data_IF_888261446407
#
_entry.id   IF_888261446407
#
_cell.length_a   1.000
_cell.length_b   1.000
_cell.length_c   1.000
_cell.angle_alpha   90.00
_cell.angle_beta   90.00
_cell.angle_gamma   90.00
#
_symmetry.space_group_name_H-M   'P 1'
#
loop_
_entity.id
_entity.type
_entity.pdbx_description
1 polymer ?
#
# COMPACT_ATOMS: atom_id res chain seq x y z
N UNK A 1 13.98 -2.94 43.17
CA UNK A 1 14.03 -2.55 42.05
C UNK A 1 13.00 -2.17 41.38
N UNK A 2 12.38 -0.64 41.09
CA UNK A 2 11.38 -0.49 40.71
C UNK A 2 10.55 -0.84 39.59
N UNK A 3 9.36 -1.32 39.55
CA UNK A 3 8.44 -1.64 37.99
C UNK A 3 8.92 -0.13 37.32
N UNK A 4 8.70 -0.75 35.85
CA UNK A 4 8.76 0.50 34.53
C UNK A 4 7.72 0.34 33.93
N UNK A 5 6.63 1.15 33.97
CA UNK A 5 5.06 0.92 33.33
C UNK A 5 5.31 2.27 32.06
N UNK A 6 4.42 1.36 30.85
CA UNK A 6 4.40 2.11 29.58
C UNK A 6 2.83 1.90 29.40
N UNK A 7 2.53 3.35 28.89
CA UNK A 7 1.40 3.05 28.22
C UNK A 7 1.22 4.01 26.47
N UNK A 8 0.09 4.01 26.40
CA UNK A 8 -0.08 4.92 25.19
C UNK A 8 -1.39 5.31 25.01
N UNK A 9 -1.99 6.85 24.37
CA UNK A 9 -2.87 7.56 25.00
C UNK A 9 -3.45 7.37 25.98
N UNK A 10 -2.70 6.97 27.13
CA UNK A 10 -3.41 6.57 28.99
C UNK A 10 -4.03 5.28 28.88
N UNK A 11 -3.83 3.93 28.00
CA UNK A 11 -4.47 2.89 27.57
C UNK A 11 -3.50 1.74 27.53
N UNK A 12 -3.51 0.69 28.19
CA UNK A 12 -2.64 -0.98 27.08
C UNK A 12 -2.12 -0.91 26.16
N UNK A 13 -3.24 -0.07 24.86
CA UNK A 13 -3.05 -0.57 23.66
C UNK A 13 -4.05 0.89 22.94
N UNK A 14 -3.78 1.07 21.80
CA UNK A 14 -4.08 2.21 20.83
C UNK A 14 -4.92 1.62 19.84
N UNK A 15 -5.74 2.25 19.38
CA UNK A 15 -6.29 1.72 18.08
C UNK A 15 -6.85 3.44 17.40
N UNK A 16 -5.94 3.31 15.91
CA UNK A 16 -5.69 4.67 15.34
C UNK A 16 -7.21 4.72 14.49
N UNK A 17 -7.73 5.56 14.31
CA UNK A 17 -9.03 5.72 13.43
C UNK A 17 -7.83 6.24 11.78
N UNK A 18 -6.99 6.80 12.44
CA UNK A 18 -6.45 6.59 11.01
C UNK A 18 -5.23 6.58 11.07
N UNK A 19 -4.54 6.47 10.26
CA UNK A 19 -3.04 5.89 9.63
C UNK A 19 -2.23 6.98 10.26
N UNK A 20 -3.07 8.47 9.58
CA UNK A 20 -1.74 9.15 10.24
C UNK A 20 -1.95 10.14 11.71
N UNK A 21 -2.56 9.38 12.26
CA UNK A 21 -3.31 10.22 13.80
C UNK A 21 -2.02 9.66 14.38
N UNK A 22 -1.84 10.79 15.29
CA UNK A 22 -0.32 10.98 15.87
C UNK A 22 -0.97 10.19 17.39
N UNK A 23 -0.32 9.55 18.50
CA UNK A 23 -0.34 9.14 19.63
C UNK A 23 0.80 9.26 20.51
N UNK A 24 0.48 9.16 21.84
CA UNK A 24 1.06 9.52 22.84
C UNK A 24 1.43 8.30 23.52
N UNK A 25 2.85 7.94 23.83
CA UNK A 25 3.33 7.09 25.00
C UNK A 25 3.91 8.24 26.02
N UNK A 26 3.63 6.99 27.52
CA UNK A 26 4.11 7.35 28.33
C UNK A 26 5.32 6.40 29.07
N UNK A 27 5.95 6.63 29.95
CA UNK A 27 6.80 5.80 29.90
C UNK A 27 7.32 6.49 31.63
N UNK A 28 6.59 5.74 33.18
CA UNK A 28 6.92 6.28 34.29
C UNK A 28 7.69 4.79 34.64
N UNK A 29 8.14 5.22 36.01
CA UNK A 29 8.96 4.33 36.93
C UNK A 29 9.18 5.37 38.07
N UNK A 30 9.99 4.48 39.23
CA UNK A 30 10.66 5.44 40.43
C UNK A 30 12.01 5.52 39.73
N UNK A 31 13.19 6.67 40.56
CA UNK A 31 14.12 6.56 40.24
C UNK A 31 14.78 5.21 41.61
N UNK A 32 15.30 4.16 41.29
CA UNK A 32 15.82 3.63 42.31
C UNK A 32 17.08 4.16 43.52
N UNK A 33 16.99 3.87 44.53
CA UNK A 33 18.16 3.62 45.63
C UNK A 33 19.36 3.67 44.73
N UNK A 34 20.36 4.09 45.13
CA UNK A 34 21.28 3.78 45.51
C UNK A 34 22.49 3.75 43.89
N UNK A 35 21.46 3.98 42.94
CA UNK A 35 21.48 3.91 41.64
C UNK A 35 23.16 4.95 41.41
N UNK A 36 24.00 4.73 40.71
CA UNK A 36 25.23 5.75 40.34
C UNK A 36 25.53 6.14 38.69
N UNK A 37 24.30 5.43 38.19
CA UNK A 37 23.88 6.05 36.76
C UNK A 37 22.26 5.28 36.46
N UNK A 38 21.09 5.75 35.83
CA UNK A 38 20.16 6.04 35.10
C UNK A 38 19.75 6.89 34.15
N UNK A 39 19.18 5.71 32.99
CA UNK A 39 18.40 6.61 31.69
C UNK A 39 16.84 5.44 31.76
N UNK A 40 16.18 6.46 31.08
CA UNK A 40 14.72 5.56 30.43
C UNK A 40 15.64 5.13 29.06
N UNK A 41 15.36 4.58 28.44
CA UNK A 41 15.38 4.88 26.65
C UNK A 41 14.02 3.89 26.38
N UNK A 42 13.74 4.45 25.18
CA UNK A 42 12.65 4.00 23.94
C UNK A 42 13.00 4.06 22.48
N UNK A 43 12.70 2.61 21.67
CA UNK A 43 13.01 2.75 20.65
C UNK A 43 12.32 2.05 19.23
N UNK A 44 11.95 3.38 19.06
CA UNK A 44 10.45 3.49 17.82
C UNK A 44 10.49 2.01 17.24
N UNK A 45 10.00 1.46 16.44
CA UNK A 45 9.91 0.89 15.17
C UNK A 45 10.22 1.53 14.09
N UNK A 46 10.61 1.06 13.30
CA UNK A 46 11.10 2.11 11.70
C UNK A 46 10.05 2.38 11.16
N UNK A 47 9.36 1.98 10.84
CA UNK A 47 7.82 2.37 10.44
C UNK A 47 7.24 3.66 11.48
N UNK A 48 7.62 3.95 12.65
CA UNK A 48 7.53 5.10 13.15
C UNK A 48 8.06 6.25 12.95
N UNK A 49 7.33 7.36 13.66
CA UNK A 49 8.61 8.78 13.18
C UNK A 49 8.31 9.46 14.68
N UNK A 50 9.13 10.10 15.00
CA UNK A 50 8.78 10.49 16.38
C UNK A 50 7.90 12.03 15.72
N UNK A 51 6.77 12.71 16.25
CA UNK A 51 6.01 13.51 15.91
C UNK A 51 6.16 15.03 15.99
N UNK A 52 6.06 15.74 14.98
CA UNK A 52 6.68 16.99 15.58
C UNK A 52 7.98 17.16 15.79
N UNK A 53 8.43 18.36 16.78
CA UNK A 53 9.76 18.85 16.72
C UNK A 53 10.49 17.75 18.05
N UNK A 54 11.16 16.74 17.86
CA UNK A 54 11.64 15.80 18.51
C UNK A 54 10.95 14.95 19.52
N UNK A 55 9.43 14.22 18.87
CA UNK A 55 8.33 14.12 18.88
C UNK A 55 7.87 14.78 20.60
N UNK A 56 7.86 16.08 20.93
CA UNK A 56 7.26 16.92 21.85
C UNK A 56 7.68 15.97 22.81
N UNK A 57 8.81 15.70 23.43
CA UNK A 57 9.30 15.30 24.17
C UNK A 57 9.10 15.90 25.58
N UNK A 58 8.93 15.37 26.80
CA UNK A 58 9.24 16.05 27.80
C UNK A 58 9.28 14.93 29.10
N UNK A 59 10.20 15.09 30.31
CA UNK A 59 10.14 14.32 31.80
C UNK A 59 9.95 15.37 32.65
N UNK A 60 9.58 14.29 33.30
CA UNK A 60 9.46 15.20 34.62
C UNK A 60 10.07 14.23 35.78
N UNK A 61 10.14 14.74 36.96
CA UNK A 61 10.54 14.05 38.32
C UNK A 61 9.50 14.75 39.06
N UNK A 62 8.63 13.69 39.86
CA UNK A 62 7.80 14.33 40.86
C UNK A 62 6.38 15.21 39.88
N UNK A 63 6.33 15.01 39.07
CA UNK A 63 5.52 16.29 38.26
C UNK A 63 6.20 17.78 37.91
N UNK A 64 7.52 18.12 38.00
CA UNK A 64 8.50 18.94 37.82
C UNK A 64 9.29 18.30 36.38
N UNK A 65 8.76 19.33 35.42
CA UNK A 65 9.89 19.34 34.49
C UNK A 65 11.56 19.39 34.37
N UNK A 66 11.86 18.64 33.80
CA UNK A 66 13.43 19.05 33.51
C UNK A 66 13.73 19.43 32.21
N UNK A 67 14.65 20.15 32.25
CA UNK A 67 15.45 20.80 30.98
C UNK A 67 15.58 19.95 29.74
N UNK A 68 15.10 20.52 28.87
CA UNK A 68 15.29 19.18 27.82
C UNK A 68 16.73 19.25 27.27
N UNK A 69 17.60 19.34 27.90
CA UNK A 69 19.21 18.51 27.93
C UNK A 69 19.28 16.95 28.15
N UNK A 70 17.98 16.82 29.29
CA UNK A 70 17.93 15.58 29.92
C UNK A 70 17.79 14.60 29.01
N UNK A 71 16.71 14.90 27.74
CA UNK A 71 16.45 14.15 26.72
C UNK A 71 17.37 14.10 25.30
N UNK A 72 17.36 13.22 24.90
CA UNK A 72 18.36 12.64 23.57
C UNK A 72 17.29 12.14 22.73
N UNK A 73 17.45 11.95 21.52
CA UNK A 73 16.71 11.60 20.37
C UNK A 73 18.21 11.34 19.32
N UNK A 74 18.53 9.84 19.24
CA UNK A 74 19.11 9.35 18.32
C UNK A 74 18.19 8.13 17.22
N UNK A 75 18.07 8.86 16.32
CA UNK A 75 17.42 8.39 15.08
C UNK A 75 15.73 7.70 16.00
N UNK A 76 15.78 6.04 15.80
CA UNK A 76 14.55 6.11 16.15
C UNK A 76 14.38 5.46 18.29
N UNK A 77 15.57 6.51 18.53
CA UNK A 77 15.71 5.86 20.43
C UNK A 77 15.98 7.44 20.69
N UNK A 78 14.84 7.37 21.64
CA UNK A 78 14.60 8.36 22.70
C UNK A 78 15.27 8.25 24.31
N UNK A 79 16.01 8.94 25.10
CA UNK A 79 16.95 8.61 26.01
C UNK A 79 16.42 10.06 27.03
N UNK A 80 15.93 9.46 28.25
CA UNK A 80 16.21 10.25 29.43
C UNK A 80 16.95 9.87 30.11
N UNK A 81 18.41 10.94 30.79
CA UNK A 81 19.14 10.77 31.34
C UNK A 81 19.62 11.84 32.69
N UNK A 82 19.91 11.10 33.82
CA UNK A 82 19.71 12.22 35.31
C UNK A 82 21.26 11.35 35.49
N UNK A 83 21.66 12.71 35.95
CA UNK A 83 23.07 13.07 36.63
C UNK A 83 23.12 12.05 38.03
N UNK A 84 24.25 12.38 38.80
CA UNK A 84 24.74 12.02 39.86
C UNK A 84 23.91 12.36 41.40
N UNK A 85 23.93 13.70 40.95
CA UNK A 85 23.48 14.85 41.93
C UNK A 85 21.78 14.60 41.83
N UNK A 86 21.08 14.26 40.82
CA UNK A 86 19.71 14.69 40.66
C UNK A 86 19.38 13.15 40.76
N UNK A 87 19.88 12.09 40.64
CA UNK A 87 20.19 10.87 41.40
C UNK A 87 19.74 10.64 43.08
N UNK A 88 20.76 11.41 43.48
CA UNK A 88 20.67 11.60 44.92
C UNK A 88 19.26 12.23 45.66
N UNK A 89 19.59 13.25 44.74
CA UNK A 89 18.43 14.03 45.27
C UNK A 89 16.92 13.89 45.23
N UNK A 90 16.43 12.87 44.28
CA UNK A 90 15.40 12.40 43.59
C UNK A 90 15.30 10.95 43.63
N UNK A 91 16.14 10.31 44.49
CA UNK A 91 15.48 8.72 44.84
C UNK A 91 14.52 8.34 45.08
N UNK A 92 13.23 7.25 44.65
CA UNK A 92 12.60 7.43 45.01
C UNK A 92 10.81 7.93 44.40
N UNK A 93 12.04 8.94 43.97
CA UNK A 93 10.09 9.94 43.17
C UNK A 93 10.35 9.19 41.56
N UNK A 94 8.71 9.34 41.36
CA UNK A 94 8.84 9.08 40.35
C UNK A 94 9.22 10.18 39.05
N UNK A 95 9.66 9.56 37.66
CA UNK A 95 10.08 9.91 36.45
C UNK A 95 9.63 9.23 35.57
N UNK A 96 8.50 10.34 34.75
CA UNK A 96 7.74 10.27 33.81
C UNK A 96 8.56 10.38 32.58
N UNK A 97 8.06 9.98 31.40
CA UNK A 97 8.84 10.53 29.99
C UNK A 97 7.64 10.17 29.10
N UNK A 98 7.28 11.76 28.59
CA UNK A 98 5.88 11.45 27.64
C UNK A 98 6.76 12.11 25.97
N UNK A 99 6.49 11.44 25.02
CA UNK A 99 6.43 11.96 23.95
C UNK A 99 5.84 11.42 22.53
N UNK A 100 5.75 11.40 21.34
CA UNK A 100 4.87 12.09 20.39
C UNK A 100 5.20 10.99 19.41
N UNK A 101 4.17 9.78 18.73
CA UNK A 101 4.62 9.21 17.73
C UNK A 101 3.78 9.06 16.52
N UNK A 102 3.86 8.95 15.04
CA UNK A 102 2.92 8.83 14.10
C UNK A 102 3.73 7.37 13.60
N UNK A 103 2.73 6.63 11.94
CA UNK A 103 3.13 6.08 11.33
C UNK A 103 4.41 7.04 10.63
N UNK A 104 5.23 6.45 10.17
CA UNK A 104 6.11 7.11 8.79
C UNK A 104 5.15 7.46 8.02
N UNK A 105 4.89 8.33 7.30
CA UNK A 105 4.73 8.94 5.61
C UNK A 105 5.08 7.78 4.92
N UNK A 106 4.30 6.77 4.09
CA UNK A 106 5.20 5.64 2.61
C UNK A 106 5.74 4.43 3.44
N UNK A 107 5.38 4.22 4.60
CA UNK A 107 5.75 2.82 5.48
C UNK A 107 4.69 2.23 5.02
N UNK A 108 5.43 0.82 4.68
CA UNK A 108 4.61 -0.36 4.34
C UNK A 108 4.97 -1.33 5.71
N UNK A 109 3.76 -1.29 6.63
CA UNK A 109 3.42 -2.51 7.44
C UNK A 109 2.90 -3.59 7.42
N UNK A 110 3.15 -4.19 5.80
CA UNK A 110 3.73 -6.03 6.11
C UNK A 110 4.09 -6.67 6.87
N UNK A 111 4.85 -6.10 7.65
CA UNK A 111 5.89 -7.13 8.56
C UNK A 111 4.92 -7.02 9.99
N UNK A 112 4.19 -5.83 10.04
CA UNK A 112 3.33 -5.84 11.24
C UNK A 112 2.07 -6.62 11.33
N UNK A 113 1.74 -7.22 10.25
CA UNK A 113 0.29 -7.82 10.08
C UNK A 113 0.27 -9.41 10.72
N UNK A 114 -0.11 -9.59 12.07
CA UNK A 114 -0.68 -10.73 12.71
C UNK A 114 -2.13 -10.91 12.63
N UNK A 115 -2.50 -12.34 11.96
CA UNK A 115 -4.08 -12.62 12.01
C UNK A 115 -4.68 -11.38 11.64
N UNK A 116 -4.62 -11.32 10.21
CA UNK A 116 -5.60 -9.91 9.26
C UNK A 116 -5.24 -8.40 10.12
N UNK A 117 -4.33 -8.26 11.08
CA UNK A 117 -4.47 -7.18 11.89
C UNK A 117 -3.22 -6.57 12.11
N UNK A 118 -3.09 -4.92 12.01
CA UNK A 118 -1.70 -4.72 11.91
C UNK A 118 -1.48 -4.15 13.16
N UNK A 119 -0.10 -4.68 14.48
CA UNK A 119 0.17 -4.41 15.45
C UNK A 119 1.49 -4.19 15.88
N UNK A 120 1.79 -2.46 15.97
CA UNK A 120 2.90 -2.29 16.01
C UNK A 120 3.22 -2.01 17.90
N UNK A 121 4.33 -2.84 18.28
CA UNK A 121 4.44 -3.24 19.38
C UNK A 121 5.75 -2.39 19.96
N UNK A 122 5.01 -1.34 21.12
CA UNK A 122 6.53 -1.06 21.59
C UNK A 122 6.89 -0.96 23.16
N UNK A 123 8.25 -0.95 23.27
CA UNK A 123 8.63 -1.51 24.58
C UNK A 123 9.57 -0.22 24.90
N UNK A 124 9.48 0.32 26.55
CA UNK A 124 10.77 0.99 26.78
C UNK A 124 11.28 -0.26 27.81
N UNK A 125 12.73 0.88 28.27
CA UNK A 125 13.12 0.27 29.35
C UNK A 125 14.10 1.34 29.98
N UNK A 126 14.41 0.63 31.28
CA UNK A 126 15.79 1.30 32.34
C UNK A 126 16.67 0.91 32.05
N UNK A 127 17.94 1.54 32.37
CA UNK A 127 18.98 0.77 32.75
C UNK A 127 19.76 1.77 33.96
N UNK A 128 20.16 1.16 34.63
CA UNK A 128 20.63 1.72 35.83
C UNK A 128 22.15 0.62 36.69
N UNK A 129 23.06 1.72 36.84
CA UNK A 129 24.05 1.15 37.41
C UNK A 129 24.27 0.86 38.90
N UNK A 130 24.48 -0.16 39.86
CA UNK A 130 24.22 -0.19 41.17
C UNK A 130 25.78 -0.70 41.87
N UNK A 131 26.40 -0.52 42.64
CA UNK A 131 27.68 -1.24 43.03
C UNK A 131 27.74 -2.44 42.87
N UNK A 132 26.97 -3.28 43.33
CA UNK A 132 26.99 -4.82 42.91
C UNK A 132 26.30 -5.27 41.34
N UNK A 133 25.88 -4.45 40.48
CA UNK A 133 25.17 -4.62 39.72
C UNK A 133 25.06 -3.55 38.75
N UNK A 134 26.65 -3.45 38.27
CA UNK A 134 26.60 -2.28 37.57
C UNK A 134 25.95 -1.88 36.25
N UNK A 135 25.18 -3.16 35.81
CA UNK A 135 24.36 -3.27 34.07
C UNK A 135 22.99 -3.96 34.33
N UNK A 136 22.34 -2.96 35.36
CA UNK A 136 21.06 -3.29 35.46
C UNK A 136 20.07 -3.14 34.14
N UNK A 137 19.51 -3.60 34.05
CA UNK A 137 18.33 -3.29 32.87
C UNK A 137 17.31 -4.11 33.17
N UNK A 138 15.99 -3.16 33.07
CA UNK A 138 14.45 -3.84 33.19
C UNK A 138 13.83 -2.95 32.08
N UNK A 139 12.71 -4.07 31.14
CA UNK A 139 11.49 -3.29 30.61
C UNK A 139 10.46 -3.31 31.03
N UNK A 140 9.51 -2.21 30.04
CA UNK A 140 7.78 -2.21 30.45
C UNK A 140 7.22 -3.52 29.98
N UNK A 141 5.82 -3.28 30.70
CA UNK A 141 4.74 -3.98 29.52
C UNK A 141 5.40 -3.58 27.76
N UNK A 142 4.42 -4.30 27.40
CA UNK A 142 4.73 -3.88 25.87
C UNK A 142 3.55 -3.21 25.35
N UNK A 143 3.36 -2.36 24.39
CA UNK A 143 1.96 -1.71 24.36
C UNK A 143 1.85 -2.02 22.40
N UNK A 144 1.15 -2.02 22.04
CA UNK A 144 0.81 -2.13 20.69
C UNK A 144 -0.62 -0.61 20.07
N UNK A 145 -0.54 -0.56 19.09
CA UNK A 145 -1.24 0.31 18.23
C UNK A 145 -1.27 -0.50 17.33
N UNK A 146 -2.34 -0.08 16.89
CA UNK A 146 -3.13 -0.71 15.52
C UNK A 146 -3.98 0.31 14.75
N UNK A 147 -3.04 0.70 13.84
CA UNK A 147 -4.02 1.59 12.59
C UNK A 147 -5.29 0.47 12.02
N UNK A 148 -6.19 1.69 11.04
CA UNK A 148 -7.27 0.82 10.27
C UNK A 148 -6.33 -0.03 9.22
N UNK A 149 -7.37 -0.56 8.60
CA UNK A 149 -6.63 -1.93 7.93
C UNK A 149 -6.97 -0.89 6.26
N UNK A 150 -5.90 -0.59 5.46
CA UNK A 150 -6.02 0.06 4.47
C UNK A 150 -7.50 -0.92 3.26
N UNK A 151 -8.02 0.12 2.75
CA UNK A 151 -9.05 -0.29 1.74
C UNK A 151 -8.54 -0.99 0.31
N UNK A 152 -8.94 -1.54 0.23
CA UNK A 152 -8.44 -1.98 -1.63
C UNK A 152 -8.53 -0.66 -2.49
N UNK A 153 -7.71 -0.85 -3.33
CA UNK A 153 -7.83 0.61 -4.26
C UNK A 153 -8.96 0.63 -5.36
N UNK A 154 -9.71 1.14 -6.15
CA UNK A 154 -10.79 1.16 -6.81
C UNK A 154 -9.77 0.77 -8.17
N UNK A 155 -10.12 -0.02 -9.21
CA UNK A 155 -9.75 0.19 -10.64
C UNK A 155 -10.76 0.42 -11.52
N UNK A 156 -9.99 1.51 -12.47
CA UNK A 156 -11.44 1.38 -13.65
C UNK A 156 -10.60 0.88 -14.69
N UNK A 157 -11.35 0.71 -15.75
CA UNK A 157 -10.89 0.54 -17.49
C UNK A 157 -11.80 1.30 -17.92
N UNK A 158 -11.06 1.69 -19.19
CA UNK A 158 -11.80 2.52 -20.53
C UNK A 158 -11.62 1.79 -22.00
N UNK A 159 -11.91 2.19 -22.83
CA UNK A 159 -11.78 1.82 -23.95
C UNK A 159 -11.76 3.34 -25.14
N UNK A 160 -10.55 3.54 -26.08
CA UNK A 160 -10.31 5.01 -26.55
C UNK A 160 -10.87 5.99 -25.89
N UNK A 161 -10.42 5.86 -24.11
CA UNK A 161 -10.62 7.18 -23.03
C UNK A 161 -12.08 6.77 -22.46
N UNK A 162 -12.94 6.12 -22.69
CA UNK A 162 -14.61 6.13 -22.71
C UNK A 162 -14.76 4.94 -22.31
N UNK A 163 -15.66 4.37 -21.70
CA UNK A 163 -16.86 3.65 -21.19
C UNK A 163 -17.49 2.63 -22.54
N UNK A 164 -17.01 3.09 -23.83
CA UNK A 164 -17.60 1.90 -24.48
C UNK A 164 -16.77 2.50 -25.75
N UNK A 165 -16.97 2.18 -26.75
CA UNK A 165 -15.92 2.52 -28.11
C UNK A 165 -16.94 1.71 -29.42
N UNK A 166 -17.44 3.01 -30.50
CA UNK A 166 -17.79 2.07 -31.44
C UNK A 166 -16.75 2.47 -32.34
N UNK A 167 -16.31 1.28 -33.20
CA UNK A 167 -15.50 1.12 -34.08
C UNK A 167 -15.89 1.66 -35.53
N UNK A 168 -15.34 2.47 -36.24
CA UNK A 168 -15.68 3.19 -37.74
C UNK A 168 -15.37 1.50 -38.78
N UNK A 169 -14.65 0.41 -38.50
CA UNK A 169 -14.69 -0.10 -39.03
C UNK A 169 -13.88 -1.62 -38.65
N UNK A 170 -14.48 -2.71 -39.04
CA UNK A 170 -14.26 -3.64 -38.22
C UNK A 170 -12.62 -4.09 -37.43
N UNK A 171 -12.03 -4.05 -38.07
CA UNK A 171 -10.56 -4.18 -38.50
C UNK A 171 -9.44 -2.87 -37.43
N UNK A 172 -10.44 -2.19 -37.42
CA UNK A 172 -10.01 -0.84 -36.75
C UNK A 172 -9.34 -1.19 -34.95
N UNK A 173 -7.97 -0.04 -35.01
CA UNK A 173 -7.62 -0.75 -33.45
C UNK A 173 -7.99 0.69 -32.69
N UNK A 174 -7.95 -0.35 -31.19
CA UNK A 174 -8.50 0.80 -30.05
C UNK A 174 -7.83 0.57 -28.76
N UNK A 175 -7.95 1.32 -27.84
CA UNK A 175 -6.66 0.98 -27.23
C UNK A 175 -7.47 0.94 -25.37
N UNK A 176 -7.08 0.03 -24.73
CA UNK A 176 -7.43 -0.12 -23.41
C UNK A 176 -6.68 0.65 -22.50
N UNK A 177 -7.14 1.29 -21.56
CA UNK A 177 -6.35 2.05 -20.42
C UNK A 177 -7.00 1.59 -19.32
N UNK A 178 -6.22 1.39 -18.21
CA UNK A 178 -6.40 0.98 -16.79
C UNK A 178 -5.97 1.70 -15.34
N UNK A 179 -6.57 2.06 -15.01
CA UNK A 179 -6.05 3.10 -13.52
C UNK A 179 -6.45 2.72 -12.31
N UNK A 180 -5.88 1.98 -11.67
CA UNK A 180 -6.03 1.88 -10.13
C UNK A 180 -4.50 2.42 -9.44
N UNK A 181 -4.31 1.60 -8.19
CA UNK A 181 -3.48 2.70 -7.16
C UNK A 181 -2.70 1.29 -6.43
N UNK A 182 -1.53 1.31 -6.17
CA UNK A 182 -0.77 0.39 -5.56
C UNK A 182 -1.44 0.00 -4.21
N UNK A 183 -2.13 -0.87 -3.96
CA UNK A 183 -2.27 -1.07 -2.65
C UNK A 183 -1.07 -0.94 -1.22
N UNK A 184 -2.03 -0.14 -0.06
CA UNK A 184 -0.61 0.15 1.24
C UNK A 184 -0.76 -1.54 1.67
N UNK A 185 0.67 -1.57 2.26
CA UNK A 185 1.01 -2.33 3.24
C UNK A 185 1.03 -3.99 2.57
N UNK A 186 1.67 -4.23 1.24
CA UNK A 186 1.67 -5.04 -0.03
C UNK A 186 2.97 -6.08 -0.07
N UNK A 187 3.59 -7.04 -0.37
CA UNK A 187 5.06 -7.69 -1.05
C UNK A 187 4.76 -8.18 -1.96
N UNK A 188 3.46 -8.00 -2.96
CA UNK A 188 3.47 -8.43 -4.16
C UNK A 188 2.25 -7.21 -4.74
N UNK A 189 1.87 -7.01 -6.30
CA UNK A 189 1.41 -6.23 -6.85
C UNK A 189 1.27 -6.49 -8.49
N UNK A 190 0.19 -6.88 -9.06
CA UNK A 190 -0.14 -7.24 -10.67
C UNK A 190 -1.46 -6.77 -10.84
N UNK A 191 -1.64 -5.77 -11.91
CA UNK A 191 -2.59 -5.45 -12.88
C UNK A 191 -2.79 -6.72 -14.10
N UNK A 192 -3.68 -7.08 -14.03
CA UNK A 192 -3.39 -8.18 -15.65
C UNK A 192 -5.28 -8.38 -16.27
N UNK A 193 -5.14 -8.57 -17.64
CA UNK A 193 -6.31 -8.61 -18.45
C UNK A 193 -6.39 -9.45 -19.09
N UNK A 194 -7.31 -10.25 -19.26
CA UNK A 194 -7.51 -11.23 -20.17
C UNK A 194 -8.39 -11.00 -21.50
N UNK A 195 -7.69 -10.49 -22.24
CA UNK A 195 -9.06 -10.50 -23.74
C UNK A 195 -9.81 -11.15 -24.37
N UNK A 196 -10.63 -11.01 -24.85
CA UNK A 196 -12.14 -11.81 -25.59
C UNK A 196 -10.86 -12.48 -26.82
N UNK A 197 -11.32 -14.08 -26.68
CA UNK A 197 -10.59 -14.97 -27.73
C UNK A 197 -10.84 -14.33 -29.45
N UNK A 198 -11.61 -13.85 -29.76
CA UNK A 198 -11.75 -13.10 -30.78
C UNK A 198 -11.13 -11.68 -31.38
N UNK A 199 -10.44 -11.57 -30.00
CA UNK A 199 -9.36 -10.09 -30.20
C UNK A 199 -8.49 -10.89 -30.43
N UNK A 200 -6.94 -9.79 -30.99
CA UNK A 200 -5.64 -9.71 -30.52
C UNK A 200 -4.70 -8.68 -30.24
N UNK A 201 -3.68 -8.36 -29.35
CA UNK A 201 -3.07 -7.52 -29.48
C UNK A 201 -2.38 -6.82 -30.66
N UNK A 202 -2.63 -5.97 -30.47
CA UNK A 202 -2.66 -5.14 -31.91
C UNK A 202 -0.91 -4.54 -32.03
N UNK A 203 0.16 -4.77 -33.26
CA UNK A 203 1.28 -4.52 -33.11
C UNK A 203 1.85 -5.26 -32.12
N UNK A 204 3.47 -5.38 -31.95
CA UNK A 204 4.02 -5.54 -30.93
C UNK A 204 4.05 -5.81 -29.89
N UNK A 205 3.41 -6.79 -29.16
CA UNK A 205 2.97 -7.04 -27.67
C UNK A 205 1.77 -5.80 -27.06
N UNK A 206 1.10 -5.84 -28.19
CA UNK A 206 -0.23 -4.80 -28.22
C UNK A 206 0.15 -3.02 -28.27
N UNK A 207 1.22 -3.15 -28.44
CA UNK A 207 2.44 -1.74 -27.57
C UNK A 207 2.10 -1.09 -26.34
N UNK A 208 2.13 -2.46 -25.39
CA UNK A 208 1.60 -1.96 -24.18
C UNK A 208 2.87 -1.22 -23.28
N UNK A 209 2.44 -0.21 -22.29
CA UNK A 209 3.02 0.40 -21.35
C UNK A 209 2.47 0.59 -20.31
N UNK A 210 3.30 0.71 -19.08
CA UNK A 210 2.90 0.92 -17.46
C UNK A 210 3.56 1.80 -16.99
N UNK A 211 2.70 2.64 -16.35
CA UNK A 211 3.71 3.95 -15.36
C UNK A 211 3.14 3.31 -13.50
N UNK A 212 4.11 3.78 -12.95
CA UNK A 212 3.85 4.32 -11.48
C UNK A 212 4.10 5.46 -11.19
N UNK A 213 3.39 5.85 -10.40
CA UNK A 213 4.09 7.44 -9.84
C UNK A 213 4.02 8.50 -11.14
N UNK A 214 3.70 8.21 -12.43
CA UNK A 214 3.87 9.14 -13.63
C UNK A 214 5.49 8.45 -13.93
N UNK A 215 5.83 7.13 -13.67
CA UNK A 215 7.78 6.77 -14.00
C UNK A 215 7.08 5.23 -14.59
N UNK A 216 8.05 5.77 -15.86
CA UNK A 216 7.50 4.10 -16.72
C UNK A 216 8.04 3.33 -16.28
N UNK A 217 7.70 2.09 -16.09
CA UNK A 217 8.40 0.50 -16.06
C UNK A 217 9.08 0.36 -17.01
N UNK A 218 9.81 -0.32 -16.96
CA UNK A 218 10.64 -1.15 -18.25
C UNK A 218 10.09 -2.30 -18.27
N UNK A 219 9.91 -2.66 -19.97
CA UNK A 219 9.14 -4.36 -20.03
C UNK A 219 9.44 -5.24 -20.12
N UNK A 220 10.48 -5.50 -18.80
CA UNK A 220 10.41 -6.78 -18.03
C UNK A 220 9.04 -6.70 -17.03
N UNK A 221 8.33 -5.68 -16.47
CA UNK A 221 7.12 -5.67 -15.77
C UNK A 221 6.12 -6.38 -16.93
N UNK A 222 6.40 -6.36 -18.22
CA UNK A 222 4.91 -6.67 -18.72
C UNK A 222 5.15 -7.71 -18.97
N UNK A 223 4.16 -9.13 -19.48
CA UNK A 223 4.04 -10.10 -19.92
C UNK A 223 3.03 -10.35 -20.72
N UNK A 224 2.77 -11.04 -21.79
CA UNK A 224 1.79 -11.12 -22.52
C UNK A 224 1.96 -12.99 -22.91
N UNK A 225 1.01 -13.64 -22.51
CA UNK A 225 0.60 -14.76 -22.76
C UNK A 225 -1.09 -15.10 -23.52
N UNK A 226 -0.97 -15.84 -24.73
CA UNK A 226 -1.84 -15.59 -25.46
C UNK A 226 -3.19 -14.87 -25.29
N UNK A 227 -4.06 -14.54 -24.89
CA UNK A 227 -4.75 -13.47 -24.49
C UNK A 227 -4.84 -12.56 -23.53
N UNK A 228 -3.55 -12.88 -22.52
CA UNK A 228 -3.84 -12.23 -21.45
C UNK A 228 -2.81 -11.44 -21.18
N UNK A 229 -2.55 -9.88 -21.01
CA UNK A 229 -1.25 -9.41 -20.59
C UNK A 229 -1.25 -8.98 -18.68
N UNK A 230 -0.07 -9.19 -18.39
CA UNK A 230 0.06 -9.21 -17.03
C UNK A 230 1.02 -8.04 -16.74
N UNK A 231 0.75 -6.94 -16.00
CA UNK A 231 1.84 -6.02 -15.27
C UNK A 231 2.49 -6.40 -14.02
N UNK A 232 3.36 -6.76 -13.48
CA UNK A 232 3.77 -7.16 -11.98
C UNK A 232 5.00 -6.29 -12.07
N UNK A 233 4.56 -5.92 -10.54
CA UNK A 233 5.99 -5.07 -9.75
C UNK A 233 6.31 -6.25 -8.94
N UNK A 234 8.05 -6.04 -8.92
CA UNK A 234 8.85 -6.98 -7.81
C UNK A 234 8.37 -6.37 -6.46
N UNK A 235 8.99 -7.41 -5.37
CA UNK A 235 8.69 -7.56 -4.05
C UNK A 235 9.00 -5.89 -3.51
N UNK A 236 10.79 -5.15 -3.48
CA UNK A 236 10.37 -4.04 -3.44
C UNK A 236 9.62 -2.98 -3.93
N UNK A 237 9.54 -3.04 -5.07
CA UNK A 237 8.50 -2.40 -5.65
C UNK A 237 7.25 -2.05 -5.06
N UNK A 238 6.36 -2.83 -4.57
CA UNK A 238 5.50 -3.14 -4.24
C UNK A 238 5.04 -2.60 -2.64
N UNK A 239 6.82 -3.11 -2.28
CA UNK A 239 7.15 -2.16 -0.89
C UNK A 239 6.87 -1.16 -0.47
N UNK A 240 7.58 -0.20 -1.89
CA UNK A 240 7.99 1.07 -1.92
C UNK A 240 6.97 2.10 -2.10
N UNK A 241 6.17 1.30 -3.43
CA UNK A 241 5.16 2.30 -4.22
C UNK A 241 3.75 2.05 -3.12
N UNK A 242 3.58 1.53 -2.46
CA UNK A 242 2.14 1.60 -1.85
C UNK A 242 1.56 3.20 -2.11
N UNK A 243 0.21 3.19 -2.14
CA UNK A 243 -0.61 4.39 -2.68
C UNK A 243 0.02 5.45 -3.72
N UNK A 244 0.75 4.69 -4.52
CA UNK A 244 0.96 5.52 -6.10
C UNK A 244 0.21 4.87 -6.85
N UNK A 245 -0.43 5.98 -7.79
CA UNK A 245 -0.95 5.67 -8.99
C UNK A 245 -0.04 5.46 -10.00
N UNK A 246 -1.58 3.90 -10.79
CA UNK A 246 -0.76 2.72 -11.59
C UNK A 246 -1.81 3.60 -13.09
N UNK A 247 -0.87 3.27 -14.45
CA UNK A 247 -1.76 3.32 -15.17
C UNK A 247 -1.12 2.37 -16.58
N UNK A 248 -2.44 1.56 -17.05
CA UNK A 248 -1.22 0.58 -17.83
C UNK A 248 -2.28 1.11 -19.08
N UNK A 249 -1.69 1.03 -20.50
CA UNK A 249 -2.08 0.90 -21.75
C UNK A 249 -1.25 -0.44 -22.62
N UNK A 250 -3.10 -0.72 -23.65
CA UNK A 250 -2.58 -1.66 -24.63
C UNK A 250 -3.42 -1.30 -25.98
N UNK A 251 -3.11 -1.93 -27.04
CA UNK A 251 -3.93 -2.13 -28.13
C UNK A 251 -4.28 -3.51 -28.33
N UNK A 252 -5.81 -3.28 -29.04
CA UNK A 252 -6.29 -4.85 -29.52
C UNK A 252 -6.99 -4.25 -30.81
N UNK A 253 -7.47 -5.00 -31.75
CA UNK A 253 -8.34 -5.21 -32.24
C UNK A 253 -8.93 -6.66 -32.50
N UNK A 254 -9.84 -6.79 -33.10
CA UNK A 254 -10.57 -7.69 -34.04
C UNK A 254 -10.14 -8.59 -34.42
N UNK A 255 -9.64 -10.31 -34.75
CA UNK A 255 -9.34 -10.99 -35.11
C UNK A 255 -9.43 -10.80 -36.83
N UNK A 256 -8.69 -11.06 -37.72
CA UNK A 256 -9.18 -11.34 -39.22
C UNK A 256 -10.09 -12.47 -39.37
N UNK A 257 -11.49 -12.01 -39.75
CA UNK A 257 -12.28 -13.49 -39.75
C UNK A 257 -12.74 -13.71 -38.72
N UNK A 258 -12.51 -13.61 -37.56
CA UNK A 258 -13.51 -13.88 -36.35
C UNK A 258 -14.74 -13.94 -36.68
N UNK A 259 -15.33 -14.84 -35.72
CA UNK A 259 -16.89 -15.24 -35.76
C UNK A 259 -17.56 -14.44 -34.70
N UNK A 260 -18.16 -13.42 -34.76
CA UNK A 260 -18.58 -12.67 -33.46
C UNK A 260 -20.05 -12.84 -32.86
N UNK A 261 -20.79 -14.03 -33.31
CA UNK A 261 -21.95 -14.13 -33.40
C UNK A 261 -22.37 -14.81 -32.00
N UNK A 262 -21.56 -15.33 -31.15
CA UNK A 262 -21.60 -15.26 -29.57
C UNK A 262 -21.28 -13.71 -29.07
N UNK A 263 -21.28 -12.52 -29.38
CA UNK A 263 -21.41 -11.43 -29.09
C UNK A 263 -22.08 -10.28 -29.23
N UNK A 264 -23.41 -11.46 -29.95
CA UNK A 264 -24.48 -10.16 -30.49
C UNK A 264 -25.56 -10.46 -29.38
N UNK A 265 -25.83 -9.50 -28.67
CA UNK A 265 -26.90 -9.41 -27.64
C UNK A 265 -28.29 -9.37 -28.59
N UNK A 266 -29.25 -9.51 -27.39
CA UNK A 266 -30.82 -9.25 -27.77
C UNK A 266 -31.23 -8.01 -28.59
N UNK A 267 -30.61 -6.99 -28.29
CA UNK A 267 -31.41 -6.11 -29.27
C UNK A 267 -30.30 -5.75 -30.21
N UNK A 268 -29.42 -6.87 -30.98
CA UNK A 268 -29.05 -7.37 -32.46
C UNK A 268 -27.68 -6.38 -32.27
N UNK A 269 -26.96 -5.58 -31.29
CA UNK A 269 -26.19 -5.07 -31.62
C UNK A 269 -24.80 -6.06 -30.57
N UNK A 270 -23.65 -6.57 -31.48
CA UNK A 270 -22.54 -6.51 -31.17
C UNK A 270 -21.43 -5.76 -30.01
N UNK A 271 -21.23 -6.53 -28.75
CA UNK A 271 -20.78 -5.90 -27.64
C UNK A 271 -19.68 -7.08 -27.14
N UNK A 272 -18.01 -6.62 -27.75
CA UNK A 272 -17.19 -7.36 -27.29
C UNK A 272 -16.51 -6.62 -25.69
N UNK A 273 -17.32 -7.29 -24.30
CA UNK A 273 -16.86 -7.02 -23.29
C UNK A 273 -15.53 -7.42 -22.84
N UNK A 274 -14.85 -6.30 -22.28
CA UNK A 274 -13.75 -6.70 -21.50
C UNK A 274 -13.45 -5.71 -19.72
N UNK A 275 -12.64 -7.18 -19.22
CA UNK A 275 -12.81 -6.72 -17.45
C UNK A 275 -11.57 -6.22 -17.56
N UNK A 276 -10.48 -5.43 -16.83
CA UNK A 276 -9.19 -5.19 -15.99
C UNK A 276 -9.22 -5.73 -14.53
N UNK A 277 -8.54 -6.32 -14.33
CA UNK A 277 -8.04 -6.96 -12.23
C UNK A 277 -6.60 -6.67 -11.96
N UNK A 278 -6.87 -6.72 -10.57
CA UNK A 278 -5.43 -6.61 -9.96
C UNK A 278 -5.70 -7.76 -8.98
N UNK A 279 -3.97 -8.34 -8.28
CA UNK A 279 -4.04 -8.92 -7.57
C UNK A 279 -3.21 -8.32 -6.59
N UNK A 280 -2.78 -8.54 -4.75
CA UNK A 280 -1.58 -8.16 -4.39
C UNK A 280 -1.34 -9.32 -3.76
N UNK A 281 0.03 -9.37 -3.11
CA UNK A 281 0.58 -10.50 -2.11
C UNK A 281 0.86 -11.89 -3.01
N UNK A 282 0.19 -12.07 -4.54
CA UNK A 282 0.11 -12.93 -5.27
C UNK A 282 -0.85 -14.12 -4.52
N UNK A 283 -1.94 -13.78 -4.29
CA UNK A 283 -3.44 -13.74 -3.44
C UNK A 283 -4.27 -14.16 -4.19
N UNK A 284 -5.09 -14.84 -5.10
CA UNK A 284 -6.23 -14.82 -6.24
C UNK A 284 -7.24 -14.39 -4.84
N UNK A 285 -7.33 -14.96 -3.86
CA UNK A 285 -8.41 -13.96 -2.76
C UNK A 285 -8.27 -12.64 -2.90
N UNK A 286 -7.85 -12.41 -2.95
CA UNK A 286 -7.39 -10.48 -3.18
C UNK A 286 -8.45 -9.68 -4.23
N UNK A 287 -7.94 -10.50 -5.21
CA UNK A 287 -8.54 -9.73 -6.33
C UNK A 287 -9.91 -9.03 -6.81
N UNK A 288 -9.57 -7.92 -7.45
CA UNK A 288 -10.29 -6.94 -7.68
C UNK A 288 -10.56 -6.45 -9.37
N UNK A 289 -11.77 -6.23 -9.50
CA UNK A 289 -11.99 -6.10 -10.96
C UNK A 289 -13.03 -4.73 -11.34
N UNK A 290 -12.82 -4.68 -12.30
CA UNK A 290 -13.21 -3.17 -12.98
C UNK A 290 -14.79 -3.50 -13.18
N UNK A 291 -15.40 -2.32 -13.76
CA UNK A 291 -16.32 -2.44 -14.74
C UNK A 291 -16.05 -2.57 -15.87
N UNK A 292 -16.53 -3.64 -16.78
CA UNK A 292 -16.59 -4.43 -17.78
C UNK A 292 -16.70 -3.00 -19.19
N UNK A 293 -16.07 -3.28 -19.79
CA UNK A 293 -15.83 -1.98 -21.03
C UNK A 293 -16.60 -2.89 -22.38
N UNK A 294 -17.34 -2.43 -23.47
CA UNK A 294 -17.88 -3.24 -24.74
C UNK A 294 -17.28 -2.31 -25.72
N UNK A 295 -16.49 -2.71 -26.93
CA UNK A 295 -16.27 -2.56 -27.94
C UNK A 295 -17.11 -3.11 -29.04
N UNK A 296 -17.64 -1.86 -29.40
CA UNK A 296 -19.10 -2.29 -30.37
C UNK A 296 -18.66 -1.98 -32.24
N UNK A 297 -18.01 -3.17 -32.76
CA UNK A 297 -18.00 -2.98 -34.40
C UNK A 297 -19.05 -2.62 -34.96
N UNK A 298 -19.06 -2.73 -36.48
CA UNK A 298 -19.94 -1.90 -37.39
C UNK A 298 -21.00 -3.14 -38.01
N UNK A 299 -22.36 -3.03 -38.13
CA UNK A 299 -23.18 -4.10 -38.10
C UNK A 299 -22.78 -4.70 -39.78
N UNK A 300 -22.53 -5.79 -39.78
CA UNK A 300 -22.17 -6.54 -41.25
C UNK A 300 -23.03 -5.88 -42.47
N UNK A 301 -22.83 -5.86 -43.54
CA UNK A 301 -23.48 -5.56 -44.66
C UNK A 301 -23.61 -6.89 -44.83
N UNK A 302 -24.87 -6.79 -45.87
CA UNK A 302 -25.15 -8.38 -46.30
C UNK A 302 -24.74 -7.96 -47.83
N UNK A 303 -24.07 -9.11 -48.02
CA UNK A 303 -23.17 -9.14 -49.55
C UNK A 303 -24.49 -9.34 -50.59
N UNK A 304 -24.11 -8.89 -51.58
CA UNK A 304 -24.98 -8.50 -52.66
C UNK A 304 -24.89 -9.72 -53.25
N UNK A 305 -25.81 -10.58 -53.65
CA UNK A 305 -25.84 -11.79 -54.35
C UNK A 305 -26.21 -11.20 -56.12
N UNK A 306 -24.66 -11.34 -56.95
CA UNK A 306 -25.29 -11.47 -58.19
C UNK A 306 -24.55 -12.38 -59.15
N UNK A 307 -26.24 -12.67 -59.86
CA UNK A 307 -25.87 -14.12 -60.65
C UNK A 307 -25.72 -13.28 -62.42
N UNK A 308 -24.51 -13.83 -62.97
CA UNK A 308 -24.67 -13.73 -64.50
C UNK A 308 -24.87 -14.57 -65.10
N UNK A 309 -25.66 -14.41 -66.34
CA UNK A 309 -25.39 -15.62 -67.50
C UNK A 309 -24.26 -15.58 -68.48
N UNK A 310 -23.63 -16.54 -69.00
CA UNK A 310 -22.49 -16.37 -69.82
C UNK A 310 -21.51 -15.10 -69.57
N UNK A 311 -21.26 -14.45 -68.54
CA UNK A 311 -20.13 -13.32 -67.90
C UNK A 311 -21.30 -11.62 -67.90
N UNK A 312 -22.35 -11.43 -68.30
CA UNK A 312 -23.06 -10.92 -68.41
C UNK A 312 -24.05 -10.77 -67.49
N UNK A 313 -24.67 -9.45 -66.84
CA UNK A 313 -25.51 -9.35 -65.30
C UNK A 313 -26.75 -9.60 -66.61
N UNK A 314 -27.79 -10.09 -66.59
CA UNK A 314 -29.28 -9.97 -67.33
C UNK A 314 -30.13 -8.65 -67.11
N UNK A 315 -29.92 -8.13 -68.39
CA UNK A 315 -30.33 -6.78 -68.61
C UNK A 315 -31.53 -7.36 -68.72
N UNK A 316 -32.87 -6.28 -67.63
CA UNK A 316 -34.52 -6.41 -67.58
C UNK A 316 -35.20 -5.80 -68.71
#
# INVERSE_FOLDING_TARGET
QPPIEKDVNDKAEATLEARDEEFTYHVKTKIPYEATAFNITDTLKDVLDFSGEKGQAEATVDGKKLSDDHIAINGQTITVTLNQEELKANADKEIKLTFKAKIREGANLSDYIEKGKTVINNQASYNAAFPNDPNFHKDSNIVPVTPPNPENPPIEKKVNEAESANLGARDEEFTYTIDTTVPLDVTGFAVYDTIEKVLEFSGENGQASATVDGQPLDASHITIKGQKITVKLTEDEAKALGGKAVHVSFKAKIKAGANLSDYIEKDGTTRIYNTAKYNFNNDPGTEQSSKPVPVIPPTPTEPELKKEVNGKEAET
#
